data_IF_919574057530
#
_entry.id   IF_919574057530
#
_cell.length_a   1.000
_cell.length_b   1.000
_cell.length_c   1.000
_cell.angle_alpha   90.00
_cell.angle_beta   90.00
_cell.angle_gamma   90.00
#
_symmetry.space_group_name_H-M   'P 1'
#
loop_
_entity.id
_entity.type
_entity.pdbx_description
1 polymer ?
#
# COMPACT_ATOMS: atom_id res chain seq x y z
N UNK A 1 18.31 43.17 31.21
CA UNK A 1 18.80 41.64 31.17
C UNK A 1 17.35 41.13 30.29
N UNK A 2 18.45 40.72 28.78
CA UNK A 2 17.84 40.53 27.52
C UNK A 2 18.87 39.26 27.08
N UNK A 3 17.95 38.15 27.53
CA UNK A 3 18.71 36.76 27.31
C UNK A 3 17.89 35.32 26.96
N UNK A 4 16.82 35.57 26.37
CA UNK A 4 15.33 34.68 26.51
C UNK A 4 14.95 34.07 25.14
N UNK A 5 15.36 34.92 24.20
CA UNK A 5 14.96 34.59 22.65
C UNK A 5 15.89 34.04 21.46
N UNK A 6 17.08 33.34 22.15
CA UNK A 6 17.79 32.43 20.66
C UNK A 6 16.92 31.28 21.06
N UNK A 7 17.05 30.43 22.39
CA UNK A 7 16.51 29.00 22.81
C UNK A 7 14.97 28.66 22.19
N UNK A 8 14.16 29.27 22.03
CA UNK A 8 12.98 29.59 20.91
C UNK A 8 13.07 29.53 19.70
N UNK A 9 13.81 30.26 19.22
CA UNK A 9 14.14 30.05 17.61
C UNK A 9 15.36 29.05 17.30
N UNK A 10 15.63 28.65 18.16
CA UNK A 10 16.74 27.23 17.55
C UNK A 10 15.36 25.91 17.48
N UNK A 11 14.67 26.02 18.44
CA UNK A 11 13.57 24.57 18.18
C UNK A 11 12.54 24.88 17.24
N UNK A 12 12.54 26.26 16.60
CA UNK A 12 11.62 26.41 15.77
C UNK A 12 12.39 25.87 14.70
N UNK A 13 13.52 25.99 14.16
CA UNK A 13 14.07 25.95 13.20
C UNK A 13 14.59 24.10 12.86
N UNK A 14 14.67 23.75 14.33
CA UNK A 14 14.89 21.76 14.45
C UNK A 14 13.35 21.48 13.98
N UNK A 15 12.22 22.06 14.42
CA UNK A 15 10.89 21.40 13.73
C UNK A 15 10.89 21.62 12.28
N UNK A 16 11.13 22.89 12.29
CA UNK A 16 11.12 22.82 10.56
C UNK A 16 12.12 22.14 9.68
N UNK A 17 13.41 21.72 10.69
CA UNK A 17 14.22 20.25 9.55
C UNK A 17 13.76 19.68 9.77
N UNK A 18 13.02 18.66 10.81
CA UNK A 18 12.03 17.37 11.25
C UNK A 18 11.50 17.27 9.98
N UNK A 19 10.51 18.31 9.95
CA UNK A 19 9.40 18.66 9.26
C UNK A 19 9.90 18.28 7.37
N UNK A 20 10.87 18.92 7.09
CA UNK A 20 11.28 18.73 5.84
C UNK A 20 11.71 17.51 5.38
N UNK A 21 12.84 16.74 6.50
CA UNK A 21 12.88 15.55 6.30
C UNK A 21 12.34 14.25 6.51
N UNK A 22 11.21 14.60 6.62
CA UNK A 22 10.25 13.81 6.84
C UNK A 22 9.13 13.36 5.22
N UNK A 23 8.98 14.82 4.39
CA UNK A 23 8.71 15.08 3.35
C UNK A 23 9.99 14.47 2.50
N UNK A 24 10.71 14.65 2.49
CA UNK A 24 11.66 14.02 1.72
C UNK A 24 12.01 12.60 1.66
N UNK A 25 11.83 12.19 2.88
CA UNK A 25 11.72 10.65 3.41
C UNK A 25 10.46 10.11 2.05
N UNK A 26 9.70 10.78 2.55
CA UNK A 26 8.16 10.45 1.84
C UNK A 26 8.35 10.47 -0.11
N UNK A 27 8.84 11.53 -0.33
CA UNK A 27 9.32 11.67 -1.93
C UNK A 27 10.20 10.83 -2.24
N UNK A 28 11.28 9.68 -1.70
CA UNK A 28 12.13 9.37 -2.15
C UNK A 28 11.17 7.95 -2.02
N UNK A 29 10.95 7.45 -1.00
CA UNK A 29 10.33 5.87 -0.44
C UNK A 29 8.42 5.57 -0.88
N UNK A 30 8.32 6.72 -1.76
CA UNK A 30 6.98 6.64 -1.93
C UNK A 30 5.93 6.66 -1.20
N UNK A 31 5.83 7.26 0.62
CA UNK A 31 5.41 7.12 1.67
C UNK A 31 4.24 8.22 1.35
N UNK A 32 3.29 8.26 1.71
CA UNK A 32 1.94 9.09 2.10
C UNK A 32 2.27 9.93 3.20
N UNK A 33 2.37 11.14 3.29
CA UNK A 33 2.22 11.80 4.21
C UNK A 33 0.58 12.29 4.48
N UNK A 34 0.45 12.22 5.67
CA UNK A 34 -0.90 12.53 6.36
C UNK A 34 -0.58 13.45 7.82
N UNK A 35 -0.25 14.95 7.35
CA UNK A 35 0.35 15.55 8.56
C UNK A 35 -1.04 15.93 9.51
N UNK A 36 -2.74 15.73 8.95
CA UNK A 36 -3.48 16.21 9.73
C UNK A 36 -3.93 14.76 10.19
N UNK A 37 -3.67 13.68 10.44
CA UNK A 37 -3.97 12.69 10.82
C UNK A 37 -5.27 11.82 10.59
N UNK A 38 -6.32 12.73 9.65
CA UNK A 38 -7.53 12.22 9.44
C UNK A 38 -7.23 10.93 8.24
N UNK A 39 -8.77 10.21 8.48
CA UNK A 39 -8.43 8.59 7.75
C UNK A 39 -8.57 9.09 6.21
N UNK A 40 -7.17 8.24 5.95
CA UNK A 40 -7.49 8.23 4.47
C UNK A 40 -7.46 6.92 3.99
N UNK A 41 -8.05 7.15 3.06
CA UNK A 41 -8.07 5.78 2.14
C UNK A 41 -6.94 4.51 1.78
N UNK A 42 -6.27 5.58 1.99
CA UNK A 42 -4.71 4.01 2.06
C UNK A 42 -4.87 3.02 2.49
N UNK A 43 -5.19 3.14 3.53
CA UNK A 43 -5.23 1.77 4.27
C UNK A 43 -5.85 0.43 3.73
N UNK A 44 -7.20 0.85 2.68
CA UNK A 44 -7.67 0.29 1.79
C UNK A 44 -6.96 -0.09 0.42
N UNK A 45 -6.23 0.72 -0.21
CA UNK A 45 -5.43 0.78 -1.26
C UNK A 45 -3.77 -0.11 -1.22
N UNK A 46 -3.44 -0.40 -0.11
CA UNK A 46 -1.99 -1.16 0.32
C UNK A 46 -2.19 -2.50 0.33
N UNK A 47 -3.93 -3.22 0.67
CA UNK A 47 -4.37 -4.44 0.42
C UNK A 47 -4.22 -4.80 -0.85
N UNK A 48 -3.39 -5.95 -1.02
CA UNK A 48 -3.25 -7.10 -2.04
C UNK A 48 -4.57 -7.62 -2.76
N UNK A 49 -4.51 -7.23 -3.63
CA UNK A 49 -5.70 -8.01 -4.28
C UNK A 49 -5.89 -9.42 -4.03
N UNK A 50 -7.04 -10.01 -3.45
CA UNK A 50 -6.92 -11.77 -3.31
C UNK A 50 -7.96 -12.03 -4.14
N UNK A 51 -8.29 -11.71 -4.88
CA UNK A 51 -10.12 -11.69 -5.83
C UNK A 51 -9.80 -12.78 -6.67
N UNK A 52 -8.04 -13.24 -7.81
CA UNK A 52 -8.09 -14.10 -8.20
C UNK A 52 -8.04 -15.61 -7.32
N UNK A 53 -7.02 -15.57 -6.63
CA UNK A 53 -6.84 -16.49 -5.42
C UNK A 53 -8.21 -17.00 -4.76
N UNK A 54 -9.46 -16.46 -4.59
CA UNK A 54 -10.35 -16.64 -3.58
C UNK A 54 -11.28 -17.78 -4.78
N UNK A 55 -11.40 -16.94 -6.48
CA UNK A 55 -11.88 -17.49 -7.30
C UNK A 55 -11.72 -19.04 -7.64
N UNK A 56 -10.10 -19.24 -7.68
CA UNK A 56 -10.05 -20.28 -7.93
C UNK A 56 -9.59 -21.47 -6.95
N UNK A 57 -10.59 -21.12 -5.90
CA UNK A 57 -11.25 -22.40 -4.66
C UNK A 57 -11.09 -23.67 -5.03
N UNK A 58 -11.55 -23.98 -6.24
CA UNK A 58 -11.34 -25.18 -6.86
C UNK A 58 -10.32 -25.33 -7.53
N UNK A 59 -9.70 -26.65 -8.17
CA UNK A 59 -8.25 -26.93 -8.54
C UNK A 59 -9.33 -27.00 -10.11
N UNK A 60 -8.23 -26.53 -11.11
CA UNK A 60 -8.36 -27.40 -12.63
C UNK A 60 -9.25 -28.15 -13.17
N UNK A 61 -10.22 -28.78 -13.94
CA UNK A 61 -10.40 -29.82 -14.21
C UNK A 61 -10.01 -30.01 -15.92
N UNK A 62 -8.69 -30.53 -15.52
CA UNK A 62 -7.94 -31.13 -17.12
C UNK A 62 -9.10 -31.86 -17.68
N UNK A 63 -10.09 -32.33 -17.24
CA UNK A 63 -10.89 -33.06 -18.13
C UNK A 63 -11.94 -32.52 -18.91
N UNK A 64 -11.60 -31.32 -18.96
CA UNK A 64 -12.54 -30.35 -19.71
C UNK A 64 -11.29 -29.80 -21.15
N UNK A 65 -9.86 -30.26 -20.31
CA UNK A 65 -8.97 -29.62 -21.38
C UNK A 65 -8.42 -31.37 -22.86
N UNK A 66 -8.75 -31.74 -21.97
CA UNK A 66 -8.19 -33.20 -22.76
C UNK A 66 -9.31 -33.73 -23.51
N UNK A 67 -8.91 -33.64 -25.09
CA UNK A 67 -10.02 -33.94 -26.45
C UNK A 67 -10.50 -35.44 -26.56
N UNK A 68 -9.45 -36.08 -26.00
CA UNK A 68 -9.94 -37.63 -26.04
C UNK A 68 -11.01 -37.84 -24.72
N UNK A 69 -11.21 -37.24 -23.55
CA UNK A 69 -11.85 -37.10 -22.32
C UNK A 69 -13.10 -36.52 -22.78
N UNK A 70 -12.91 -35.25 -23.59
CA UNK A 70 -14.49 -34.96 -24.23
C UNK A 70 -15.19 -35.69 -25.17
N UNK A 71 -14.41 -36.29 -26.13
CA UNK A 71 -15.49 -36.72 -27.19
C UNK A 71 -16.24 -38.33 -26.54
N UNK A 72 -15.08 -39.38 -25.93
CA UNK A 72 -15.67 -40.02 -24.96
C UNK A 72 -16.76 -39.96 -23.69
N UNK A 73 -16.97 -39.07 -23.36
CA UNK A 73 -18.17 -38.09 -22.63
C UNK A 73 -19.82 -37.75 -23.80
N UNK A 74 -19.12 -37.27 -24.63
CA UNK A 74 -20.13 -37.37 -25.61
C UNK A 74 -21.13 -38.30 -26.60
N UNK A 75 -20.24 -39.48 -26.86
CA UNK A 75 -20.48 -40.53 -27.19
C UNK A 75 -21.43 -41.22 -26.27
N UNK A 76 -21.39 -41.35 -24.87
CA UNK A 76 -22.48 -41.41 -23.75
C UNK A 76 -23.52 -40.78 -23.58
#
# INVERSE_FOLDING_TARGET
MSGVGGGRLKQLLAVAVTKGVEEARARIFGHVLNPAGLRSPHKILRKKLFGEKVAQWYPHDISKDDPLHIDRREEK
#
